data_IF_028007067829
#
_entry.id   IF_028007067829
#
_cell.length_a   1.000
_cell.length_b   1.000
_cell.length_c   1.000
_cell.angle_alpha   90.00
_cell.angle_beta   90.00
_cell.angle_gamma   90.00
#
_symmetry.space_group_name_H-M   'P 1'
#
loop_
_entity.id
_entity.type
_entity.pdbx_description
1 polymer ?
#
# COMPACT_ATOMS: atom_id res chain seq x y z
N UNK A 1 -4.15 -18.60 -26.72
CA UNK A 1 -4.16 -19.49 -25.66
C UNK A 1 -4.27 -18.41 -24.54
N UNK A 2 -5.72 -18.38 -23.67
CA UNK A 2 -6.18 -18.30 -22.21
C UNK A 2 -5.44 -18.59 -21.35
N UNK A 3 -4.48 -17.78 -20.53
CA UNK A 3 -3.75 -18.04 -19.73
C UNK A 3 -3.59 -17.66 -18.90
N UNK A 4 -4.34 -18.70 -17.58
CA UNK A 4 -4.26 -18.60 -16.24
C UNK A 4 -4.67 -16.63 -15.65
N UNK A 5 -5.51 -17.11 -15.22
CA UNK A 5 -6.31 -15.99 -13.94
C UNK A 5 -5.17 -15.76 -12.84
N UNK A 6 -4.32 -14.45 -12.97
CA UNK A 6 -3.75 -13.89 -11.92
C UNK A 6 -4.42 -14.28 -10.61
N UNK A 7 -3.79 -14.65 -9.59
CA UNK A 7 -4.51 -14.39 -8.31
C UNK A 7 -2.66 -14.24 -7.85
N UNK A 8 -2.92 -12.71 -7.38
CA UNK A 8 -1.76 -11.92 -6.65
C UNK A 8 -1.90 -12.41 -5.03
N UNK A 9 -2.04 -11.49 -3.73
CA UNK A 9 -2.13 -11.67 -2.28
C UNK A 9 -0.54 -12.47 -1.62
N UNK A 10 -0.06 -11.56 -0.93
CA UNK A 10 1.00 -12.09 -0.05
C UNK A 10 0.20 -12.93 0.74
N UNK A 11 0.79 -13.63 1.73
CA UNK A 11 0.93 -14.10 2.76
C UNK A 11 1.95 -14.76 3.75
N UNK A 12 2.94 -14.55 4.50
CA UNK A 12 4.22 -14.96 5.25
C UNK A 12 3.40 -14.44 7.17
N UNK A 13 3.10 -15.71 7.25
CA UNK A 13 3.25 -15.71 8.73
C UNK A 13 4.24 -15.89 9.39
N UNK A 14 4.93 -14.35 11.13
CA UNK A 14 5.23 -14.81 11.78
C UNK A 14 4.50 -13.79 12.63
N UNK A 15 3.94 -14.93 13.84
CA UNK A 15 3.73 -14.52 15.33
C UNK A 15 4.99 -13.69 16.50
N UNK A 16 5.48 -12.23 15.60
CA UNK A 16 6.29 -12.06 16.44
C UNK A 16 6.14 -12.19 18.03
N UNK A 17 6.92 -12.45 19.28
CA UNK A 17 6.30 -12.43 20.59
C UNK A 17 6.78 -10.56 20.18
N UNK A 18 6.26 -9.54 21.32
CA UNK A 18 5.86 -8.43 21.65
C UNK A 18 7.59 -7.99 21.53
N UNK A 19 8.66 -8.68 22.09
CA UNK A 19 9.96 -8.17 21.95
C UNK A 19 11.26 -7.68 20.65
N UNK A 20 10.52 -8.16 19.48
CA UNK A 20 11.01 -8.08 18.24
C UNK A 20 10.28 -6.69 17.88
N UNK A 21 11.73 -5.97 17.53
CA UNK A 21 11.47 -4.83 16.64
C UNK A 21 11.00 -4.82 15.65
N UNK A 22 10.39 -4.12 14.87
CA UNK A 22 9.30 -3.75 13.76
C UNK A 22 10.02 -2.21 13.08
N UNK A 23 9.69 -2.11 11.76
CA UNK A 23 9.50 -1.14 10.72
C UNK A 23 9.17 -0.01 11.76
N UNK A 24 7.80 -0.06 12.60
CA UNK A 24 7.23 1.10 13.40
C UNK A 24 8.04 1.63 14.31
N UNK A 25 8.69 0.70 14.89
CA UNK A 25 10.10 0.88 15.98
C UNK A 25 11.13 1.61 15.69
N UNK A 26 11.36 1.65 14.28
CA UNK A 26 12.35 2.54 13.82
C UNK A 26 11.60 3.79 13.51
N UNK A 27 10.43 4.12 12.53
CA UNK A 27 9.46 5.21 12.18
C UNK A 27 9.77 6.21 14.16
N UNK A 28 8.84 5.45 14.36
CA UNK A 28 8.92 6.40 15.85
C UNK A 28 10.25 6.87 17.04
N UNK A 29 11.08 6.54 16.06
CA UNK A 29 12.44 7.14 16.52
C UNK A 29 12.14 9.03 16.39
N UNK A 30 11.75 9.03 14.78
CA UNK A 30 11.61 10.40 14.73
C UNK A 30 10.53 10.42 13.17
N UNK A 31 10.33 10.05 12.58
CA UNK A 31 9.86 9.55 11.58
C UNK A 31 7.73 9.47 11.82
N UNK A 32 7.12 9.98 11.27
CA UNK A 32 5.65 10.47 11.29
C UNK A 32 5.22 9.01 10.31
N UNK A 33 4.16 7.94 10.83
CA UNK A 33 4.01 7.53 9.80
C UNK A 33 2.48 6.85 9.30
N UNK A 34 1.58 6.44 8.81
CA UNK A 34 0.50 6.19 8.76
C UNK A 34 0.43 5.20 7.55
N UNK A 35 -0.58 3.89 7.70
CA UNK A 35 -0.89 3.49 6.41
C UNK A 35 -2.43 3.60 6.21
N UNK A 36 -2.88 3.71 4.54
CA UNK A 36 -4.04 4.27 4.34
C UNK A 36 -4.45 2.87 3.40
N UNK A 37 -5.66 2.32 3.68
CA UNK A 37 -6.08 0.75 3.10
C UNK A 37 -7.36 1.18 2.62
N UNK A 38 -7.61 1.18 1.34
CA UNK A 38 -8.88 1.44 1.00
C UNK A 38 -10.09 0.46 1.06
N UNK A 39 -11.60 0.65 1.26
CA UNK A 39 -12.43 0.02 1.70
C UNK A 39 -12.13 -0.87 3.25
N UNK A 40 -11.34 0.16 4.24
CA UNK A 40 -11.19 -1.01 5.63
C UNK A 40 -12.17 -0.12 6.40
N UNK A 41 -12.33 -1.00 7.28
CA UNK A 41 -14.07 -0.63 7.65
C UNK A 41 -14.04 1.14 9.18
N UNK A 42 -12.88 0.96 9.04
CA UNK A 42 -12.81 1.87 10.39
C UNK A 42 -11.42 2.30 10.48
N UNK A 43 -10.85 3.35 11.07
CA UNK A 43 -9.54 3.71 11.46
C UNK A 43 -9.31 3.04 12.61
N UNK A 44 -8.20 2.34 12.49
CA UNK A 44 -7.55 1.05 13.42
C UNK A 44 -8.12 -0.15 13.48
N UNK A 45 -9.17 -0.41 12.75
CA UNK A 45 -9.68 -1.74 11.59
C UNK A 45 -8.87 -2.79 12.41
N UNK A 46 -9.02 -3.83 13.12
CA UNK A 46 -7.93 -5.10 13.15
C UNK A 46 -8.54 -6.27 12.74
N UNK A 47 -9.94 -6.63 12.22
CA UNK A 47 -10.17 -7.17 11.66
C UNK A 47 -10.03 -8.42 10.30
N UNK A 48 -10.26 -9.26 10.31
CA UNK A 48 -8.88 -10.30 9.04
C UNK A 48 -9.56 -9.47 7.91
N UNK A 49 -10.56 -9.49 7.43
CA UNK A 49 -11.39 -8.80 6.33
C UNK A 49 -12.68 -7.93 6.66
N UNK A 50 -12.85 -7.14 5.14
CA UNK A 50 -14.37 -6.52 5.46
C UNK A 50 -15.06 -6.33 4.62
N UNK A 51 -16.26 -6.73 4.29
CA UNK A 51 -17.02 -6.37 3.05
C UNK A 51 -18.07 -5.53 3.11
N UNK A 52 -17.87 -5.06 1.91
CA UNK A 52 -19.02 -3.54 2.04
C UNK A 52 -19.94 -3.78 0.51
N UNK A 53 -20.91 -2.57 0.34
CA UNK A 53 -21.82 -2.79 -1.16
C UNK A 53 -20.60 -3.13 -2.01
N UNK A 54 -20.88 -3.70 -3.48
CA UNK A 54 -20.58 -3.87 -3.83
C UNK A 54 -20.84 -2.97 -5.33
N UNK A 55 -19.49 -2.19 -5.67
CA UNK A 55 -19.30 -1.17 -6.67
C UNK A 55 -19.36 -1.00 -7.48
N UNK A 56 -19.04 -2.19 -8.21
CA UNK A 56 -18.82 -2.94 -9.77
C UNK A 56 -20.30 -3.60 -9.77
N UNK A 57 -21.13 -3.92 -8.92
CA UNK A 57 -22.37 -4.26 -9.32
C UNK A 57 -23.44 -4.55 -7.76
N UNK A 58 -24.23 -3.47 -8.05
CA UNK A 58 -25.07 -2.62 -7.07
C UNK A 58 -26.33 -3.86 -6.72
N UNK A 59 -26.80 -4.93 -7.45
CA UNK A 59 -27.64 -6.12 -7.55
C UNK A 59 -27.21 -7.05 -6.71
N UNK A 60 -25.43 -7.04 -6.93
CA UNK A 60 -24.70 -8.38 -6.16
C UNK A 60 -24.73 -8.48 -4.38
N UNK A 61 -24.92 -9.30 -3.97
CA UNK A 61 -24.03 -9.19 -2.68
C UNK A 61 -23.13 -8.37 -2.05
N UNK A 62 -22.58 -8.31 -1.47
CA UNK A 62 -21.67 -7.59 -0.37
C UNK A 62 -20.45 -8.14 -1.32
N UNK A 63 -19.27 -7.40 -1.43
CA UNK A 63 -17.84 -7.90 -1.85
C UNK A 63 -16.58 -7.93 -0.71
N UNK A 64 -15.85 -8.68 -0.41
CA UNK A 64 -14.83 -8.59 0.62
C UNK A 64 -13.86 -8.06 -0.30
N UNK A 65 -13.47 -6.36 0.14
CA UNK A 65 -12.94 -4.81 -0.85
C UNK A 65 -11.18 -5.39 0.11
N UNK A 66 -11.68 -5.70 1.56
CA UNK A 66 -10.29 -5.18 2.81
C UNK A 66 -10.10 -6.64 2.94
N UNK A 67 -8.54 -6.60 3.23
CA UNK A 67 -8.15 -7.78 3.39
C UNK A 67 -6.82 -7.57 4.40
N UNK A 68 -6.94 -7.88 5.72
CA UNK A 68 -5.67 -7.80 6.88
C UNK A 68 -4.18 -8.15 6.06
N UNK A 69 -4.02 -9.29 5.35
CA UNK A 69 -2.82 -9.82 5.08
C UNK A 69 -1.69 -8.82 4.13
N UNK A 70 -2.84 -7.52 3.35
CA UNK A 70 -2.18 -6.46 2.65
C UNK A 70 -1.85 -5.18 3.27
N UNK A 71 -2.33 -5.06 5.09
CA UNK A 71 -1.90 -4.27 5.81
C UNK A 71 -0.54 -4.49 6.21
N UNK A 72 0.77 -4.54 6.19
CA UNK A 72 1.94 -5.44 6.86
C UNK A 72 1.83 -4.93 8.11
N UNK A 73 1.70 -3.67 8.89
CA UNK A 73 2.09 -2.41 10.09
C UNK A 73 1.05 -3.32 10.71
N UNK A 74 -0.40 -3.68 10.63
CA UNK A 74 -1.38 -4.04 11.77
C UNK A 74 -0.82 -5.45 11.83
N UNK A 75 -0.39 -6.13 11.44
CA UNK A 75 0.13 -7.78 11.85
C UNK A 75 0.65 -8.03 12.99
N UNK A 76 1.60 -7.01 13.14
CA UNK A 76 2.35 -6.92 14.49
C UNK A 76 1.47 -7.01 16.02
N UNK A 77 2.13 -7.67 16.91
CA UNK A 77 1.46 -7.37 18.03
C UNK A 77 1.60 -5.90 18.74
N UNK A 78 3.28 -5.52 18.25
CA UNK A 78 3.62 -4.16 18.87
C UNK A 78 2.52 -3.16 18.39
N UNK A 79 1.94 -3.63 17.30
CA UNK A 79 1.32 -2.25 17.03
C UNK A 79 -0.18 -2.82 16.72
N UNK A 80 -1.02 -3.54 17.02
CA UNK A 80 -2.34 -3.97 16.79
C UNK A 80 -2.43 -3.54 18.99
N UNK A 81 -1.72 -4.14 19.49
CA UNK A 81 -2.03 -3.99 21.19
C UNK A 81 -2.00 -3.06 21.46
N UNK A 82 -1.15 -1.91 20.87
CA UNK A 82 -1.07 -0.28 21.10
C UNK A 82 -1.80 1.09 20.40
N UNK A 83 -3.29 0.88 21.23
CA UNK A 83 -4.21 2.16 20.46
C UNK A 83 -3.82 3.12 19.64
N UNK A 84 -2.97 3.38 19.84
CA UNK A 84 -2.42 4.65 18.85
C UNK A 84 -1.55 4.28 17.79
N UNK A 85 -0.79 3.39 17.94
CA UNK A 85 -0.37 2.95 16.79
C UNK A 85 -1.27 2.22 15.76
N UNK A 86 -2.70 1.46 16.51
CA UNK A 86 -3.61 0.92 15.54
C UNK A 86 -4.52 1.63 14.98
N UNK A 87 -4.55 3.02 15.87
CA UNK A 87 -4.90 4.27 14.69
C UNK A 87 -4.41 4.64 13.93
N UNK A 88 -3.39 4.64 13.54
CA UNK A 88 -2.61 5.10 12.33
C UNK A 88 -2.88 4.57 11.02
N UNK A 89 -3.31 3.14 11.08
CA UNK A 89 -3.74 2.59 9.90
C UNK A 89 -5.26 3.08 9.83
N UNK A 90 -5.73 4.08 8.66
CA UNK A 90 -6.58 4.41 8.42
C UNK A 90 -7.33 4.31 7.23
N UNK A 91 -8.71 4.43 6.81
CA UNK A 91 -9.31 4.64 5.82
C UNK A 91 -8.86 5.27 4.58
N UNK A 92 -8.47 4.99 3.37
CA UNK A 92 -8.00 5.57 2.73
C UNK A 92 -8.71 6.91 1.96
N UNK A 93 -9.99 6.95 2.45
CA UNK A 93 -10.68 8.38 2.42
C UNK A 93 -10.37 9.14 3.01
N UNK A 94 -9.74 8.97 4.35
CA UNK A 94 -8.70 10.11 5.06
C UNK A 94 -7.56 10.37 4.85
N UNK A 95 -7.07 9.67 3.51
CA UNK A 95 -5.73 10.20 2.94
C UNK A 95 -6.48 11.32 2.34
N UNK A 96 -6.90 11.55 1.56
CA UNK A 96 -7.79 12.94 0.70
C UNK A 96 -7.88 13.66 1.83
N UNK A 97 -8.81 13.79 3.16
CA UNK A 97 -8.33 14.38 4.23
C UNK A 97 -7.03 15.67 4.36
N UNK A 98 -6.15 14.23 4.98
CA UNK A 98 -5.30 14.48 5.14
C UNK A 98 -4.11 15.02 4.10
N UNK A 99 -4.48 15.23 2.50
CA UNK A 99 -3.88 15.85 1.69
C UNK A 99 -4.11 17.24 1.82
N UNK A 100 -5.70 17.44 1.87
CA UNK A 100 -6.54 18.67 1.92
C UNK A 100 -6.38 20.13 2.93
N UNK A 101 -5.00 19.18 4.14
CA UNK A 101 -5.24 19.62 5.59
C UNK A 101 -3.58 20.20 5.71
N UNK A 102 -2.86 19.55 4.57
CA UNK A 102 -1.27 19.66 4.65
C UNK A 102 -0.78 18.76 5.69
N UNK A 103 -1.58 17.52 6.36
CA UNK A 103 -1.71 16.63 7.53
C UNK A 103 -0.55 15.35 7.59
N UNK A 104 -0.25 15.22 6.33
CA UNK A 104 0.30 13.77 5.81
C UNK A 104 1.49 13.57 6.53
N UNK A 105 1.72 12.09 6.91
CA UNK A 105 2.95 11.45 7.63
C UNK A 105 4.36 11.70 6.90
N UNK A 106 5.55 11.53 7.08
CA UNK A 106 6.66 11.37 6.43
C UNK A 106 6.65 10.02 6.01
N UNK A 107 6.32 8.83 6.51
CA UNK A 107 6.08 7.69 5.80
C UNK A 107 4.77 7.64 5.65
N UNK A 108 3.83 6.97 3.91
CA UNK A 108 2.93 6.60 3.66
C UNK A 108 2.83 5.30 3.20
N UNK A 109 2.13 4.43 3.76
CA UNK A 109 2.04 2.81 2.75
C UNK A 109 0.31 3.26 2.53
N UNK A 110 0.40 2.73 1.26
CA UNK A 110 -1.55 2.77 0.79
C UNK A 110 -1.29 1.23 0.28
N UNK A 111 -2.31 0.86 0.64
CA UNK A 111 -3.23 -0.64 -0.10
C UNK A 111 -4.28 -0.24 -0.65
N UNK A 112 -4.55 -0.43 -2.06
CA UNK A 112 -5.70 -0.83 -2.22
C UNK A 112 -6.45 -1.84 -2.58
N UNK A 113 -8.16 -1.62 -2.38
CA UNK A 113 -9.08 -2.79 -2.03
C UNK A 113 -8.67 -4.00 -3.25
N UNK A 114 -8.93 -5.02 -3.03
CA UNK A 114 -8.81 -6.56 -4.12
C UNK A 114 -9.04 -5.87 -5.79
N UNK A 115 -10.09 -5.06 -5.66
CA UNK A 115 -10.02 -5.06 -7.14
C UNK A 115 -9.08 -3.71 -7.40
N UNK A 116 -9.16 -3.06 -7.05
CA UNK A 116 -8.10 -1.57 -7.55
C UNK A 116 -6.45 -2.41 -7.11
N UNK A 117 -6.35 -3.24 -6.54
CA UNK A 117 -4.66 -3.56 -6.48
C UNK A 117 -4.31 -4.96 -7.88
N UNK A 118 -5.36 -5.08 -8.35
CA UNK A 118 -5.18 -5.78 -10.00
C UNK A 118 -5.28 -7.11 -9.38
N UNK A 119 -5.63 -7.56 -8.73
CA UNK A 119 -6.16 -8.81 -8.20
C UNK A 119 -7.25 -9.97 -8.67
N UNK A 120 -7.71 -9.01 -8.54
CA UNK A 120 -9.61 -9.82 -8.66
C UNK A 120 -9.43 -9.28 -10.30
N UNK A 121 -8.99 -8.56 -10.90
CA UNK A 121 -9.37 -7.47 -11.65
C UNK A 121 -8.04 -7.62 -12.64
N UNK A 122 -7.49 -6.59 -13.47
CA UNK A 122 -6.50 -6.33 -14.00
C UNK A 122 -5.59 -5.07 -14.33
N UNK A 123 -4.31 -4.82 -14.66
CA UNK A 123 -3.56 -3.83 -14.69
C UNK A 123 -4.30 -2.55 -15.10
N UNK A 124 -4.54 -2.58 -16.16
CA UNK A 124 -6.20 -1.15 -16.74
C UNK A 124 -6.50 -1.09 -15.93
N UNK A 125 -7.46 -2.08 -14.88
CA UNK A 125 -8.15 -1.73 -13.77
C UNK A 125 -7.90 -0.81 -12.95
N UNK A 126 -6.85 -1.45 -12.10
CA UNK A 126 -5.42 -0.58 -11.33
C UNK A 126 -4.70 1.21 -11.25
N UNK A 127 -4.25 0.43 -13.31
CA UNK A 127 -4.07 1.81 -13.54
C UNK A 127 -5.39 3.11 -13.89
N UNK A 128 -6.66 2.59 -13.92
CA UNK A 128 -7.98 3.40 -13.87
C UNK A 128 -7.74 4.01 -12.44
N UNK A 129 -7.29 3.62 -11.50
CA UNK A 129 -7.54 3.33 -9.70
C UNK A 129 -6.42 4.65 -9.95
N UNK A 130 -4.98 4.33 -10.01
CA UNK A 130 -4.17 5.39 -9.81
C UNK A 130 -4.10 6.40 -10.63
N UNK A 131 -4.89 6.30 -11.54
CA UNK A 131 -5.14 7.99 -12.52
C UNK A 131 -5.85 8.85 -12.08
N UNK A 132 -6.93 8.02 -11.22
CA UNK A 132 -8.30 8.78 -10.51
C UNK A 132 -7.38 9.59 -9.37
N UNK A 133 -6.12 8.90 -8.72
CA UNK A 133 -6.19 9.87 -7.31
C UNK A 133 -4.56 10.33 -7.55
N UNK A 134 -3.54 9.61 -7.72
CA UNK A 134 -2.48 9.28 -8.33
C UNK A 134 -1.69 11.04 -8.99
N UNK A 135 -1.97 10.60 -10.05
CA UNK A 135 -1.58 11.10 -11.05
C UNK A 135 -2.28 13.16 -10.65
N UNK A 136 -3.30 13.02 -10.69
CA UNK A 136 -3.46 14.47 -9.68
C UNK A 136 -2.66 15.13 -8.73
N UNK A 137 -2.07 13.98 -7.79
CA UNK A 137 -1.79 14.75 -6.67
C UNK A 137 0.04 14.90 -7.30
N UNK A 138 0.53 14.01 -8.17
CA UNK A 138 1.85 13.84 -8.45
C UNK A 138 2.00 15.84 -9.61
N UNK A 139 0.80 16.36 -9.58
CA UNK A 139 0.80 18.09 -9.92
C UNK A 139 0.53 18.80 -9.00
N UNK A 140 0.20 18.07 -7.57
CA UNK A 140 -0.03 19.07 -6.34
C UNK A 140 1.52 19.71 -6.01
N UNK A 141 2.51 20.64 -5.69
CA UNK A 141 3.28 20.39 -4.67
C UNK A 141 3.61 20.15 -3.06
N UNK A 142 2.24 20.38 -2.50
CA UNK A 142 1.72 20.00 -1.55
C UNK A 142 2.12 18.21 -1.14
N UNK A 143 1.71 17.80 -2.13
CA UNK A 143 2.10 16.15 -2.26
C UNK A 143 3.14 15.47 -3.04
N UNK A 144 3.33 16.10 -3.96
CA UNK A 144 5.09 15.91 -4.31
C UNK A 144 5.72 16.89 -4.31
N UNK A 145 6.36 17.40 -2.95
CA UNK A 145 6.67 18.09 -2.92
C UNK A 145 8.48 17.82 -3.11
N UNK A 146 9.72 18.80 -3.24
CA UNK A 146 10.96 18.10 -3.52
C UNK A 146 11.67 16.87 -3.05
N UNK A 147 11.24 16.68 -1.96
CA UNK A 147 11.90 15.61 -1.32
C UNK A 147 10.79 14.01 -1.29
N UNK A 148 10.25 14.12 -2.11
CA UNK A 148 8.75 13.14 -2.49
C UNK A 148 9.86 11.91 -3.05
N UNK A 149 9.82 10.96 -2.66
CA UNK A 149 10.11 9.57 -3.11
C UNK A 149 8.64 9.17 -3.07
N UNK A 150 7.59 8.11 -3.97
CA UNK A 150 7.07 7.72 -4.03
C UNK A 150 7.71 6.25 -5.12
N UNK A 151 7.35 4.94 -4.55
CA UNK A 151 8.11 3.73 -4.86
C UNK A 151 7.00 3.21 -4.68
N UNK A 152 5.67 3.12 -6.06
CA UNK A 152 4.64 2.49 -6.70
C UNK A 152 5.54 0.79 -7.19
N UNK A 153 4.52 -0.63 -6.55
CA UNK A 153 5.19 -1.85 -6.42
C UNK A 153 3.92 -2.64 -6.52
N UNK A 154 4.16 -3.63 -6.53
CA UNK A 154 3.55 -5.16 -6.36
C UNK A 154 4.49 -5.99 -5.00
N UNK A 155 3.28 -6.63 -4.20
CA UNK A 155 3.70 -7.88 -3.67
C UNK A 155 4.32 -8.90 -4.22
N UNK A 156 3.73 -9.49 -5.36
CA UNK A 156 3.68 -10.14 -5.65
C UNK A 156 3.85 -10.17 -7.51
N UNK A 157 4.07 -11.40 -8.31
CA UNK A 157 3.71 -11.71 -9.62
C UNK A 157 2.45 -12.99 -9.30
N UNK A 158 1.26 -13.11 -10.33
CA UNK A 158 0.31 -14.00 -10.05
C UNK A 158 0.50 -15.31 -10.39
N UNK A 159 1.55 -15.86 -9.60
CA UNK A 159 1.97 -17.81 -10.18
C UNK A 159 2.74 -17.74 -8.96
N UNK A 160 2.54 -19.01 -8.08
CA UNK A 160 3.20 -19.77 -7.16
C UNK A 160 4.38 -20.65 -7.65
N UNK A 161 4.72 -20.98 -8.64
CA UNK A 161 5.64 -21.34 -9.51
C UNK A 161 6.79 -21.55 -10.23
N UNK A 162 7.04 -19.74 -10.13
CA UNK A 162 7.70 -18.70 -10.60
C UNK A 162 8.40 -18.35 -9.40
N UNK A 163 9.84 -17.61 -9.23
CA UNK A 163 10.26 -16.90 -8.62
C UNK A 163 9.71 -15.21 -8.74
N UNK A 164 9.40 -14.97 -7.23
CA UNK A 164 8.61 -13.63 -7.53
C UNK A 164 9.48 -12.57 -7.95
N UNK A 165 8.90 -11.86 -9.41
CA UNK A 165 9.22 -11.11 -10.15
C UNK A 165 8.21 -9.99 -10.42
N UNK A 166 8.57 -8.59 -10.07
CA UNK A 166 7.91 -7.98 -10.02
C UNK A 166 8.12 -6.53 -10.47
N UNK A 167 7.15 -5.59 -11.18
CA UNK A 167 7.06 -4.43 -12.00
C UNK A 167 7.28 -3.70 -10.63
N UNK A 168 8.48 -2.36 -10.64
CA UNK A 168 8.26 -1.15 -9.78
C UNK A 168 8.74 -0.19 -10.55
N UNK A 169 7.88 1.16 -9.94
CA UNK A 169 8.23 2.33 -10.41
C UNK A 169 8.93 3.75 -9.16
N UNK A 170 9.56 4.01 -9.56
CA UNK A 170 10.18 5.10 -8.43
C UNK A 170 9.40 6.61 -9.54
N UNK A 171 8.73 7.07 -8.47
CA UNK A 171 7.99 8.46 -9.15
C UNK A 171 8.39 9.64 -7.89
N UNK A 172 7.77 10.55 -8.19
CA UNK A 172 7.93 12.36 -7.51
C UNK A 172 9.31 12.90 -7.48
N UNK A 173 9.24 13.77 -6.94
CA UNK A 173 10.23 14.87 -6.99
C UNK A 173 11.91 14.73 -6.47
N UNK A 174 11.71 13.97 -5.45
CA UNK A 174 13.18 13.47 -5.75
C UNK A 174 13.56 12.35 -6.48
N UNK A 175 13.24 11.87 -7.29
CA UNK A 175 14.14 11.63 -8.37
C UNK A 175 14.61 12.15 -9.15
N UNK A 176 15.78 11.79 -9.66
CA UNK A 176 16.63 12.87 -10.02
C UNK A 176 16.52 12.98 -11.82
N UNK A 177 16.20 14.48 -11.98
CA UNK A 177 15.96 14.31 -13.43
C UNK A 177 16.41 13.53 -14.89
N UNK A 178 18.08 13.13 -14.44
CA UNK A 178 18.77 11.82 -15.49
C UNK A 178 17.84 10.88 -15.50
N UNK A 179 17.59 10.40 -14.37
CA UNK A 179 17.23 9.51 -14.45
C UNK A 179 15.73 8.96 -14.59
N UNK A 180 14.59 9.83 -14.89
CA UNK A 180 13.66 9.82 -15.41
C UNK A 180 13.01 8.65 -16.72
N UNK A 181 12.76 8.33 -16.78
CA UNK A 181 12.82 7.00 -18.07
C UNK A 181 13.78 6.23 -18.05
N UNK A 182 14.43 5.76 -17.33
CA UNK A 182 15.68 5.41 -17.19
C UNK A 182 15.14 3.83 -16.90
N UNK A 183 16.03 2.66 -16.74
CA UNK A 183 15.41 1.57 -15.80
C UNK A 183 17.15 0.81 -15.39
N UNK A 184 16.71 0.42 -14.16
CA UNK A 184 17.54 -0.10 -12.89
C UNK A 184 17.73 -1.62 -12.80
N UNK A 185 18.70 -1.61 -13.17
CA UNK A 185 19.29 -3.24 -13.24
C UNK A 185 19.32 -3.92 -12.12
N UNK A 186 19.91 -3.23 -10.73
CA UNK A 186 20.19 -3.90 -9.56
C UNK A 186 18.88 -4.54 -9.09
N UNK A 187 19.80 -6.01 -8.09
CA UNK A 187 18.64 -6.50 -7.65
C UNK A 187 18.31 -6.14 -6.27
N UNK A 188 17.05 -5.88 -6.17
CA UNK A 188 16.30 -5.51 -5.00
C UNK A 188 14.93 -6.64 -4.92
N UNK A 189 14.99 -6.38 -3.83
CA UNK A 189 13.90 -7.16 -3.29
C UNK A 189 12.70 -6.07 -2.51
N UNK A 190 11.51 -6.48 -1.72
CA UNK A 190 10.54 -5.70 -0.97
C UNK A 190 11.25 -5.37 0.27
N UNK A 191 12.01 -6.26 0.78
CA UNK A 191 13.16 -5.50 2.08
C UNK A 191 14.06 -4.45 1.00
N UNK A 192 14.34 -4.21 0.42
CA UNK A 192 15.13 -3.17 -0.42
C UNK A 192 14.58 -1.76 0.29
N UNK A 193 13.47 -1.48 0.35
CA UNK A 193 12.75 -0.54 0.53
C UNK A 193 13.12 -0.30 2.30
N UNK A 194 13.13 -1.17 2.74
CA UNK A 194 13.44 -0.65 4.28
C UNK A 194 14.81 0.07 4.54
N UNK A 195 15.62 0.11 3.36
CA UNK A 195 16.69 1.10 3.54
C UNK A 195 16.44 2.35 3.01
N UNK A 196 15.43 2.89 2.91
CA UNK A 196 15.10 4.26 2.55
C UNK A 196 14.91 4.92 3.91
N UNK A 197 14.50 3.76 5.11
CA UNK A 197 13.79 4.78 6.23
C UNK A 197 14.95 4.98 7.41
#
# INVERSE_FOLDING_TARGET
>A
MAGAESRTNVCVYVLTKSSISTIVDLLEESISWASYQESMASDGFTGFNFASANYLNTSSAPLTYYWRKHNPTIIYSSVVDVPERAARHRNFNDFAVDVTHDDLPQWIFVTPNIENDAHDTNIDFAGQFLQYWLFPLLEDPRFNGPDILILLTFDENGSSSINNNIFSLLLGNAVLKRLHGTTDSTYYTNYSSLNTV
#
